data_IF_148436185228
#
_entry.id   IF_148436185228
#
_cell.length_a   1.000
_cell.length_b   1.000
_cell.length_c   1.000
_cell.angle_alpha   90.00
_cell.angle_beta   90.00
_cell.angle_gamma   90.00
#
_symmetry.space_group_name_H-M   'P 1'
#
loop_
_entity.id
_entity.type
_entity.pdbx_description
1 polymer ?
#
# COMPACT_ATOMS: atom_id res chain seq x y z
N UNK A 1 -22.54 16.75 10.57
CA UNK A 1 -23.35 17.95 10.11
C UNK A 1 -22.99 17.95 8.82
N UNK A 2 -24.00 17.89 7.82
CA UNK A 2 -23.40 18.07 6.15
C UNK A 2 -22.85 19.16 5.67
N UNK A 3 -21.69 18.95 5.11
CA UNK A 3 -21.14 20.15 4.47
C UNK A 3 -21.87 20.84 3.63
N UNK A 4 -22.14 22.31 3.24
CA UNK A 4 -22.59 23.09 2.46
C UNK A 4 -22.08 22.91 0.96
N UNK A 5 -23.33 22.26 -0.03
CA UNK A 5 -22.92 22.38 -1.44
C UNK A 5 -22.55 23.59 -1.66
N UNK A 6 -21.20 23.63 -1.87
CA UNK A 6 -20.74 25.19 -2.74
C UNK A 6 -20.53 24.99 -4.33
N UNK A 7 -22.41 25.49 -4.51
CA UNK A 7 -22.26 25.10 -6.28
C UNK A 7 -21.39 26.66 -6.35
N UNK A 8 -20.52 26.17 -7.01
CA UNK A 8 -19.81 27.56 -7.84
C UNK A 8 -19.98 26.86 -9.03
N UNK A 9 -20.54 27.57 -10.49
CA UNK A 9 -20.50 26.66 -11.84
C UNK A 9 -19.18 25.99 -12.45
N UNK A 10 -19.32 25.22 -12.97
CA UNK A 10 -18.25 24.47 -14.25
C UNK A 10 -18.25 25.23 -14.96
N UNK A 11 -16.73 25.83 -15.54
CA UNK A 11 -16.30 26.26 -16.91
C UNK A 11 -16.30 25.12 -17.92
N UNK A 12 -17.84 24.70 -18.41
CA UNK A 12 -18.14 24.23 -19.92
C UNK A 12 -16.25 23.31 -20.47
N UNK A 13 -15.58 22.60 -20.38
CA UNK A 13 -14.40 22.92 -21.15
C UNK A 13 -14.67 21.82 -22.42
N UNK A 14 -14.63 22.35 -23.50
CA UNK A 14 -14.58 21.33 -25.08
C UNK A 14 -13.70 20.26 -25.13
N UNK A 15 -14.03 19.03 -24.98
CA UNK A 15 -13.85 18.12 -25.30
C UNK A 15 -13.42 17.76 -26.36
N UNK A 16 -12.63 17.60 -27.10
CA UNK A 16 -12.26 17.35 -28.75
C UNK A 16 -12.65 16.48 -29.12
N UNK A 17 -13.10 15.99 -30.36
CA UNK A 17 -13.73 14.79 -30.82
C UNK A 17 -12.83 13.61 -31.19
N UNK A 18 -11.92 13.63 -30.56
CA UNK A 18 -10.66 12.58 -30.57
C UNK A 18 -11.16 11.13 -29.60
N UNK A 19 -10.74 10.30 -29.72
CA UNK A 19 -10.67 9.08 -28.70
C UNK A 19 -10.06 9.76 -27.15
N UNK A 20 -11.04 9.89 -26.38
CA UNK A 20 -11.07 10.67 -25.00
C UNK A 20 -9.38 10.29 -24.28
N UNK A 21 -8.69 11.13 -24.00
CA UNK A 21 -7.35 10.33 -22.89
C UNK A 21 -7.80 10.89 -21.65
N UNK A 22 -7.22 9.79 -20.41
CA UNK A 22 -7.11 9.54 -18.83
C UNK A 22 -6.10 9.52 -18.72
N UNK A 23 -5.07 10.35 -17.69
CA UNK A 23 -3.99 10.31 -17.39
C UNK A 23 -4.14 9.67 -15.98
N UNK A 24 -3.95 9.00 -15.27
CA UNK A 24 -4.07 8.54 -13.65
C UNK A 24 -2.57 8.49 -12.77
N UNK A 25 -3.04 9.39 -11.91
CA UNK A 25 -1.40 9.53 -11.28
C UNK A 25 -2.18 9.05 -9.26
N UNK A 26 -1.41 8.08 -9.15
CA UNK A 26 -1.47 7.55 -8.05
C UNK A 26 -0.56 7.72 -6.81
N UNK A 27 -0.90 7.92 -5.82
CA UNK A 27 0.12 8.66 -4.64
C UNK A 27 -0.39 7.80 -2.97
N UNK A 28 0.44 7.22 -2.64
CA UNK A 28 0.48 6.49 -1.75
C UNK A 28 0.61 4.95 -1.41
N UNK A 29 -0.17 4.39 -1.06
CA UNK A 29 -0.30 3.00 -0.93
C UNK A 29 -0.90 1.80 -1.56
N UNK A 30 -0.57 0.68 -1.47
CA UNK A 30 -0.73 -0.83 -2.71
C UNK A 30 -2.23 -0.48 -2.64
N UNK A 31 -3.56 0.07 -1.83
CA UNK A 31 -4.85 -0.01 -2.14
C UNK A 31 -5.15 1.33 -2.87
N UNK A 32 -4.48 2.15 -2.94
CA UNK A 32 -4.69 3.58 -3.69
C UNK A 32 -4.31 2.92 -4.86
N UNK A 33 -2.98 1.94 -5.39
CA UNK A 33 -2.77 1.33 -6.44
C UNK A 33 -3.94 0.34 -7.46
N UNK A 34 -4.39 -0.57 -6.07
CA UNK A 34 -5.65 -1.29 -6.74
C UNK A 34 -6.46 -0.26 -7.13
N UNK A 35 -7.16 0.60 -6.60
CA UNK A 35 -8.20 1.33 -6.74
C UNK A 35 -8.12 2.79 -7.95
N UNK A 36 -6.78 2.68 -8.12
CA UNK A 36 -6.57 3.59 -9.60
C UNK A 36 -6.55 2.88 -10.64
N UNK A 37 -6.14 1.48 -10.15
CA UNK A 37 -6.15 0.28 -11.98
C UNK A 37 -7.83 -0.01 -11.77
N UNK A 38 -8.65 -0.04 -10.92
CA UNK A 38 -9.79 -0.40 -11.24
C UNK A 38 -10.30 0.75 -12.05
N UNK A 39 -10.22 1.88 -11.35
CA UNK A 39 -10.97 3.21 -12.14
C UNK A 39 -10.23 3.14 -13.66
N UNK A 40 -9.06 2.80 -13.81
CA UNK A 40 -8.80 3.11 -15.35
C UNK A 40 -9.19 2.01 -15.94
N UNK A 41 -9.44 0.45 -15.49
CA UNK A 41 -10.10 -0.38 -16.34
C UNK A 41 -11.56 -0.23 -16.88
N UNK A 42 -12.70 0.13 -15.82
CA UNK A 42 -13.65 0.87 -15.82
C UNK A 42 -14.02 2.60 -17.06
N UNK A 43 -12.53 2.98 -16.76
CA UNK A 43 -12.57 3.86 -18.37
C UNK A 43 -12.28 3.73 -19.54
N UNK A 44 -11.54 2.36 -19.36
CA UNK A 44 -11.39 1.47 -20.75
C UNK A 44 -12.27 1.04 -20.90
N UNK A 45 -12.83 0.43 -20.43
CA UNK A 45 -14.57 -0.09 -20.89
C UNK A 45 -15.38 1.05 -20.91
N UNK A 46 -15.40 2.59 -21.17
CA UNK A 46 -16.35 3.39 -21.17
C UNK A 46 -15.22 4.31 -22.86
N UNK A 47 -14.84 3.76 -23.52
CA UNK A 47 -14.13 4.04 -24.31
C UNK A 47 -12.85 5.06 -24.16
N UNK A 48 -12.12 5.08 -22.78
CA UNK A 48 -11.66 5.74 -22.65
C UNK A 48 -9.92 5.29 -22.46
N UNK A 49 -8.70 6.29 -23.54
CA UNK A 49 -7.78 5.42 -23.22
C UNK A 49 -6.89 5.89 -22.12
N UNK A 50 -6.25 4.88 -21.33
CA UNK A 50 -5.76 5.57 -20.24
C UNK A 50 -4.45 5.56 -20.88
N UNK A 51 -3.70 6.92 -20.89
CA UNK A 51 -2.12 7.02 -20.98
C UNK A 51 -1.22 7.42 -19.98
N UNK A 52 -0.04 7.24 -19.88
CA UNK A 52 1.42 7.70 -19.13
C UNK A 52 0.42 9.50 -18.33
N UNK A 53 0.49 9.53 -17.08
CA UNK A 53 0.56 10.68 -16.91
C UNK A 53 1.13 11.52 -16.96
N UNK A 54 2.34 11.28 -18.11
CA UNK A 54 3.43 12.61 -17.82
C UNK A 54 2.84 12.89 -19.50
N UNK A 55 2.18 12.61 -19.89
CA UNK A 55 1.43 12.80 -21.22
C UNK A 55 0.42 13.64 -21.20
N UNK A 56 -0.23 14.40 -22.36
CA UNK A 56 -1.47 15.03 -22.62
C UNK A 56 -2.61 14.13 -22.77
N UNK A 57 -3.64 14.61 -21.76
CA UNK A 57 -4.79 14.03 -21.50
C UNK A 57 -5.98 14.72 -21.35
N UNK A 58 -7.09 14.32 -21.47
CA UNK A 58 -8.49 15.07 -21.63
C UNK A 58 -9.05 14.96 -20.47
N UNK A 59 -8.19 14.23 -19.58
CA UNK A 59 -8.73 14.18 -17.95
C UNK A 59 -7.61 13.63 -17.61
N UNK A 60 -7.36 14.52 -15.96
CA UNK A 60 -6.59 13.48 -15.19
C UNK A 60 -7.33 13.43 -14.00
N UNK A 61 -6.70 12.32 -13.03
CA UNK A 61 -7.33 10.89 -12.50
C UNK A 61 -5.87 11.76 -11.24
N UNK A 62 -6.21 12.02 -10.26
CA UNK A 62 -5.09 12.21 -9.31
C UNK A 62 -5.66 11.60 -7.79
N UNK A 63 -5.14 10.39 -7.37
CA UNK A 63 -5.87 9.78 -6.26
C UNK A 63 -4.77 9.92 -5.12
N UNK A 64 -5.00 10.60 -4.58
CA UNK A 64 -4.03 11.09 -3.40
C UNK A 64 -4.32 10.61 -1.95
N UNK A 65 -2.89 10.40 -1.39
CA UNK A 65 -2.65 9.74 0.14
C UNK A 65 -2.44 11.64 0.83
N UNK A 66 -2.85 11.13 2.43
CA UNK A 66 -2.51 11.45 3.03
C UNK A 66 -2.37 11.60 4.90
N UNK A 67 -1.49 9.98 4.89
CA UNK A 67 -0.81 9.57 5.92
C UNK A 67 0.47 10.79 6.49
N UNK A 68 1.09 11.66 5.26
CA UNK A 68 2.09 12.81 6.02
C UNK A 68 1.96 13.95 5.60
N UNK A 69 1.77 15.09 6.12
CA UNK A 69 1.81 16.48 5.33
C UNK A 69 2.54 16.35 3.93
N UNK A 70 3.74 15.69 4.44
CA UNK A 70 4.37 16.02 2.68
C UNK A 70 3.98 15.11 1.68
N UNK A 71 3.16 14.34 2.35
CA UNK A 71 2.26 13.74 1.26
C UNK A 71 1.00 14.44 0.48
N UNK A 72 0.53 15.38 1.26
CA UNK A 72 -0.55 16.41 0.95
C UNK A 72 0.12 17.38 0.06
N UNK A 73 1.37 17.43 0.29
CA UNK A 73 2.22 18.64 -0.18
C UNK A 73 2.54 18.26 -1.67
N UNK A 74 2.62 16.56 -1.82
CA UNK A 74 3.06 15.85 -3.09
C UNK A 74 1.64 15.94 -3.88
N UNK A 75 0.38 15.36 -3.37
CA UNK A 75 -0.67 15.52 -4.05
C UNK A 75 -0.96 17.07 -4.57
N UNK A 76 -0.81 18.00 -4.17
CA UNK A 76 -0.78 19.75 -4.44
C UNK A 76 0.03 19.96 -5.21
N UNK A 77 1.15 19.12 -5.50
CA UNK A 77 2.37 19.29 -6.31
C UNK A 77 1.85 18.65 -7.79
N UNK A 78 1.26 17.45 -7.72
CA UNK A 78 0.92 16.92 -8.65
C UNK A 78 -0.52 17.03 -9.55
N UNK A 79 -1.46 17.42 -8.94
CA UNK A 79 -2.67 18.33 -9.11
C UNK A 79 -1.87 19.52 -10.16
N UNK A 80 -1.05 20.52 -10.17
CA UNK A 80 -0.56 21.59 -10.48
C UNK A 80 0.01 21.10 -11.60
N UNK A 81 1.34 20.18 -11.70
CA UNK A 81 1.51 19.47 -12.52
C UNK A 81 0.67 19.00 -13.59
N UNK A 82 -0.86 18.41 -13.84
CA UNK A 82 -1.42 18.17 -14.15
C UNK A 82 -1.93 19.26 -15.25
N UNK A 83 -2.86 20.15 -14.01
CA UNK A 83 -3.26 21.74 -14.54
C UNK A 83 -1.70 22.15 -16.01
N UNK A 84 -1.24 22.15 -15.50
CA UNK A 84 0.18 22.86 -16.23
C UNK A 84 0.30 21.68 -17.48
N UNK A 85 0.06 20.87 -17.70
CA UNK A 85 0.36 20.25 -18.72
C UNK A 85 -0.74 20.24 -19.81
N UNK A 86 -2.02 20.21 -19.63
CA UNK A 86 -3.11 20.61 -20.52
C UNK A 86 -4.47 21.13 -19.60
N UNK A 87 -4.40 22.90 -19.89
CA UNK A 87 -5.19 23.29 -18.79
C UNK A 87 -6.45 23.54 -19.44
N UNK A 88 -7.27 22.59 -20.20
CA UNK A 88 -7.82 22.50 -21.24
C UNK A 88 -8.69 21.35 -20.51
N UNK A 89 -7.64 20.08 -19.99
CA UNK A 89 -8.02 19.25 -19.45
C UNK A 89 -9.17 19.64 -18.26
N UNK A 90 -10.06 18.40 -18.17
CA UNK A 90 -10.51 18.30 -16.68
C UNK A 90 -9.66 17.48 -15.58
N UNK A 91 -9.99 17.80 -14.61
CA UNK A 91 -8.82 17.39 -13.43
C UNK A 91 -9.69 17.04 -11.93
N UNK A 92 -9.41 15.65 -11.85
CA UNK A 92 -10.52 14.98 -10.80
C UNK A 92 -9.61 14.73 -9.84
N UNK A 93 -9.80 15.37 -8.27
CA UNK A 93 -8.98 14.81 -7.17
C UNK A 93 -9.92 14.12 -6.12
N UNK A 94 -8.67 12.95 -6.31
CA UNK A 94 -9.93 11.82 -5.29
C UNK A 94 -9.27 11.27 -4.33
N UNK A 95 -9.12 10.33 -3.37
CA UNK A 95 -8.37 9.23 -2.07
C UNK A 95 -8.18 10.58 -0.85
N UNK A 96 -7.66 9.95 -0.40
CA UNK A 96 -7.51 10.12 1.57
C UNK A 96 -7.08 11.90 1.56
N UNK A 97 -6.58 12.38 1.02
CA UNK A 97 -6.49 13.53 0.81
C UNK A 97 -7.77 14.57 0.48
N UNK A 98 -8.14 14.39 -0.77
CA UNK A 98 -9.69 14.77 -1.05
C UNK A 98 -10.72 14.70 -0.11
N UNK A 99 -10.48 13.15 0.40
CA UNK A 99 -11.33 12.92 2.07
C UNK A 99 -11.59 14.12 3.07
N UNK A 100 -10.16 14.22 3.37
CA UNK A 100 -9.92 14.61 4.59
C UNK A 100 -9.51 16.47 4.60
N UNK A 101 -9.60 16.86 3.30
CA UNK A 101 -9.26 18.60 3.16
C UNK A 101 -10.13 18.48 1.55
N UNK A 102 -11.55 18.29 1.56
CA UNK A 102 -11.78 18.56 0.52
C UNK A 102 -11.53 20.38 -0.29
N UNK A 103 -11.95 21.38 0.85
CA UNK A 103 -11.69 22.16 0.51
C UNK A 103 -10.76 22.92 0.21
N UNK A 104 -9.69 22.57 0.79
CA UNK A 104 -8.33 22.74 0.04
C UNK A 104 -7.83 22.62 -1.18
N UNK A 105 -8.46 21.18 -2.08
CA UNK A 105 -8.26 20.45 -3.00
C UNK A 105 -9.28 21.36 -3.53
N UNK A 106 -10.68 21.88 -3.20
CA UNK A 106 -11.35 22.52 -4.44
C UNK A 106 -10.48 24.36 -4.67
N UNK A 107 -9.83 24.31 -3.71
CA UNK A 107 -9.24 25.77 -3.72
C UNK A 107 -8.57 25.72 -4.76
N UNK A 108 -7.58 24.98 -5.50
CA UNK A 108 -6.55 24.83 -6.27
C UNK A 108 -7.28 25.12 -7.61
N UNK A 109 -6.66 26.15 -8.51
CA UNK A 109 -7.46 26.67 -9.63
C UNK A 109 -6.90 25.58 -10.63
N UNK A 110 -8.21 24.81 -11.28
CA UNK A 110 -8.09 24.33 -12.67
C UNK A 110 -8.46 22.75 -11.72
N UNK A 111 -8.71 22.98 -10.87
CA UNK A 111 -9.31 21.15 -10.21
C UNK A 111 -11.29 21.75 -10.48
N UNK A 112 -11.62 20.70 -11.03
CA UNK A 112 -12.96 20.35 -11.43
C UNK A 112 -13.78 19.58 -10.41
N UNK A 113 -13.15 18.81 -9.93
CA UNK A 113 -13.95 17.78 -9.29
C UNK A 113 -12.88 17.42 -7.95
N UNK A 114 -13.60 17.61 -7.10
CA UNK A 114 -12.87 16.71 -5.86
C UNK A 114 -13.72 15.67 -5.16
N UNK A 115 -13.79 14.61 -5.75
CA UNK A 115 -14.41 13.27 -5.07
C UNK A 115 -13.88 12.52 -3.63
N UNK A 116 -14.97 12.15 -3.02
CA UNK A 116 -14.38 11.19 -1.78
C UNK A 116 -14.04 9.98 -2.04
N UNK A 117 -13.83 8.95 -0.86
CA UNK A 117 -13.57 7.98 -0.86
C UNK A 117 -14.53 6.97 -1.10
N UNK A 118 -15.64 7.62 -0.73
CA UNK A 118 -17.37 6.92 -0.34
C UNK A 118 -17.34 6.71 -2.14
N UNK A 119 -17.47 7.54 -2.78
CA UNK A 119 -17.90 6.76 -4.32
C UNK A 119 -16.74 7.01 -5.61
N UNK A 120 -15.63 7.11 -5.43
CA UNK A 120 -14.15 6.88 -5.69
C UNK A 120 -14.17 6.11 -7.38
N UNK A 121 -15.11 4.82 -7.05
CA UNK A 121 -15.36 3.85 -7.63
C UNK A 121 -16.50 3.74 -9.07
N UNK A 122 -17.05 4.70 -8.43
CA UNK A 122 -18.43 5.31 -9.39
C UNK A 122 -17.96 6.38 -10.65
N UNK A 123 -16.45 6.42 -10.62
CA UNK A 123 -16.05 7.40 -11.44
C UNK A 123 -16.18 7.73 -12.81
N UNK A 124 -16.63 6.74 -13.76
CA UNK A 124 -17.09 6.34 -14.74
C UNK A 124 -18.61 6.81 -14.74
N UNK A 125 -19.59 6.34 -13.59
CA UNK A 125 -20.89 7.10 -13.95
C UNK A 125 -21.05 8.31 -13.74
N UNK A 126 -20.42 9.16 -12.95
CA UNK A 126 -19.96 10.50 -12.89
C UNK A 126 -19.83 10.83 -13.57
N UNK A 127 -18.95 10.79 -15.15
CA UNK A 127 -17.94 11.24 -16.10
C UNK A 127 -18.65 12.24 -17.17
N UNK A 128 -20.05 11.80 -17.85
CA UNK A 128 -21.19 12.62 -18.39
C UNK A 128 -21.74 13.33 -17.74
N UNK A 129 -21.87 13.43 -16.51
CA UNK A 129 -22.39 14.44 -15.75
C UNK A 129 -21.32 15.55 -15.30
N UNK A 130 -20.22 15.16 -15.13
CA UNK A 130 -18.96 15.89 -14.97
C UNK A 130 -18.82 17.00 -16.80
N UNK A 131 -18.60 16.11 -17.48
CA UNK A 131 -18.49 16.46 -19.00
C UNK A 131 -19.34 17.84 -19.21
N UNK A 132 -20.72 17.57 -19.09
CA UNK A 132 -21.95 18.79 -18.68
C UNK A 132 -21.83 19.75 -18.32
N UNK A 133 -20.91 19.72 -17.24
CA UNK A 133 -21.24 20.56 -16.05
C UNK A 133 -22.39 20.50 -14.78
N UNK A 134 -22.84 19.05 -14.92
CA UNK A 134 -23.73 19.05 -14.05
C UNK A 134 -23.65 18.93 -12.50
N UNK A 135 -22.07 18.70 -12.29
CA UNK A 135 -21.72 18.16 -10.96
C UNK A 135 -21.38 19.55 -9.90
N UNK A 136 -21.62 19.17 -9.12
CA UNK A 136 -20.95 19.70 -7.64
C UNK A 136 -19.57 19.82 -7.72
N UNK A 137 -18.47 20.84 -7.19
CA UNK A 137 -17.48 20.76 -7.54
C UNK A 137 -17.16 20.31 -6.06
N UNK A 138 -17.60 20.06 -5.06
CA UNK A 138 -17.22 18.74 -4.27
C UNK A 138 -18.32 17.89 -4.05
N UNK A 139 -17.47 16.48 -3.91
CA UNK A 139 -18.67 15.04 -3.86
C UNK A 139 -17.90 14.32 -2.88
N UNK A 140 -17.99 14.83 -1.75
CA UNK A 140 -17.38 14.12 -0.59
C UNK A 140 -18.27 13.93 0.36
N UNK A 141 -18.71 12.35 0.74
CA UNK A 141 -19.78 12.04 1.42
C UNK A 141 -19.29 11.26 2.76
N UNK A 142 -20.37 10.82 3.23
CA UNK A 142 -20.25 9.61 4.65
C UNK A 142 -19.56 8.11 4.45
N UNK A 143 -18.64 8.24 5.02
CA UNK A 143 -18.03 7.06 4.85
C UNK A 143 -18.70 6.06 5.69
N UNK A 144 -19.56 6.17 6.98
CA UNK A 144 -20.09 5.36 7.73
C UNK A 144 -21.58 4.93 7.11
N UNK A 145 -22.10 5.47 5.67
CA UNK A 145 -23.20 5.21 5.21
C UNK A 145 -23.33 4.67 3.72
N UNK A 146 -22.14 5.60 2.90
CA UNK A 146 -21.86 4.59 1.53
C UNK A 146 -20.50 4.57 1.02
N UNK A 147 -19.80 3.36 0.65
CA UNK A 147 -18.57 3.73 -0.12
C UNK A 147 -18.84 2.20 -1.58
N UNK A 148 -18.30 2.96 -3.14
CA UNK A 148 -18.79 2.51 -3.60
C UNK A 148 -17.39 0.90 -3.50
N UNK A 149 -18.36 -0.39 -3.94
CA UNK A 149 -17.28 -1.45 -3.72
C UNK A 149 -17.13 -1.58 -5.82
N UNK A 150 -16.04 -2.69 -5.76
CA UNK A 150 -15.39 -2.79 -7.02
C UNK A 150 -16.93 -3.36 -7.70
N UNK A 151 -17.44 -3.21 -9.18
CA UNK A 151 -18.42 -3.77 -9.62
C UNK A 151 -17.19 -4.51 -10.93
N UNK A 152 -16.14 -4.74 -11.51
CA UNK A 152 -15.48 -5.07 -12.53
C UNK A 152 -14.59 -5.97 -11.68
N UNK A 153 -13.90 -6.83 -12.32
CA UNK A 153 -12.26 -7.65 -11.61
C UNK A 153 -11.29 -6.58 -12.58
N UNK A 154 -10.02 -6.36 -12.19
CA UNK A 154 -9.25 -6.32 -13.10
C UNK A 154 -8.67 -7.39 -13.52
N UNK A 155 -8.05 -7.06 -15.29
CA UNK A 155 -7.57 -7.86 -15.93
C UNK A 155 -6.06 -8.46 -15.78
N UNK A 156 -5.79 -6.95 -15.11
CA UNK A 156 -4.23 -7.29 -14.84
C UNK A 156 -3.56 -5.62 -14.46
N UNK A 157 -2.73 -5.39 -14.69
CA UNK A 157 -1.42 -3.95 -14.04
C UNK A 157 -0.31 -3.73 -15.74
N UNK A 158 -0.87 -2.57 -16.67
CA UNK A 158 0.21 -2.58 -17.63
C UNK A 158 1.81 -2.52 -16.86
N UNK A 159 1.73 -2.01 -15.73
CA UNK A 159 2.82 -1.01 -15.56
C UNK A 159 3.77 -2.14 -14.52
N UNK A 160 3.27 -3.42 -13.86
CA UNK A 160 3.84 -3.94 -12.86
C UNK A 160 3.67 -5.38 -12.83
N UNK A 161 4.63 -6.01 -12.46
CA UNK A 161 5.19 -7.65 -12.75
C UNK A 161 4.28 -8.54 -11.59
N UNK A 162 4.24 -7.64 -10.74
CA UNK A 162 3.16 -8.35 -9.57
C UNK A 162 1.84 -7.35 -9.61
N UNK A 163 0.62 -8.28 -9.24
CA UNK A 163 -1.04 -7.47 -9.28
C UNK A 163 -0.91 -7.35 -7.59
N UNK A 164 -1.94 -6.42 -7.35
CA UNK A 164 -2.56 -6.52 -5.94
C UNK A 164 -3.81 -6.66 -6.23
N UNK A 165 -4.49 -6.69 -4.91
CA UNK A 165 -5.78 -7.41 -4.79
C UNK A 165 -5.86 -6.97 -3.00
N UNK A 166 -6.71 -5.87 -3.25
CA UNK A 166 -7.40 -5.15 -2.25
C UNK A 166 -8.59 -6.36 -1.69
N UNK A 167 -8.38 -6.40 -0.23
CA UNK A 167 -9.44 -7.63 0.73
C UNK A 167 -10.20 -7.16 1.36
N UNK A 168 -9.80 -6.08 2.17
CA UNK A 168 -10.23 -5.22 3.22
C UNK A 168 -9.88 -3.72 2.98
N UNK A 169 -10.83 -2.64 3.38
CA UNK A 169 -10.81 -1.49 3.51
C UNK A 169 -11.16 -0.85 4.66
N UNK A 170 -11.01 0.41 5.24
CA UNK A 170 -11.11 0.97 6.49
C UNK A 170 -10.21 0.42 7.56
N UNK A 171 -10.38 1.12 9.10
CA UNK A 171 -9.76 0.44 9.90
C UNK A 171 -10.84 0.74 11.45
N UNK A 172 -10.82 -0.01 12.30
CA UNK A 172 -11.43 0.26 13.71
C UNK A 172 -10.22 0.43 14.65
N UNK A 173 -9.36 0.43 14.38
CA UNK A 173 -8.35 0.59 15.60
C UNK A 173 -8.04 1.80 16.25
N UNK A 174 -8.25 2.92 15.85
CA UNK A 174 -8.44 4.03 16.14
C UNK A 174 -6.84 4.81 16.74
N UNK A 175 -5.75 4.38 16.03
CA UNK A 175 -4.36 4.62 16.33
C UNK A 175 -4.61 6.61 17.17
N UNK A 176 -3.68 6.57 17.99
CA UNK A 176 -3.88 7.88 18.25
C UNK A 176 -3.30 9.18 17.43
N UNK A 177 -2.11 8.63 16.56
CA UNK A 177 -1.42 9.50 15.57
C UNK A 177 -2.21 9.42 13.76
N UNK A 178 -3.14 8.50 13.88
CA UNK A 178 -3.45 7.84 12.47
C UNK A 178 -4.66 8.76 11.94
N UNK A 179 -4.73 9.47 11.13
CA UNK A 179 -5.83 9.63 10.10
C UNK A 179 -6.80 8.63 9.21
N UNK A 180 -6.23 7.63 9.20
CA UNK A 180 -6.43 6.81 8.20
C UNK A 180 -8.11 6.06 8.26
N UNK A 181 -8.53 6.13 9.95
CA UNK A 181 -9.81 5.10 10.40
C UNK A 181 -10.58 6.44 10.06
N UNK A 182 -10.59 7.73 10.08
CA UNK A 182 -11.66 9.29 9.50
C UNK A 182 -11.45 8.95 7.82
N UNK A 183 -10.44 8.91 7.49
CA UNK A 183 -9.80 9.01 5.76
C UNK A 183 -10.66 7.96 4.61
N UNK A 184 -10.90 6.45 5.43
CA UNK A 184 -11.00 5.42 4.79
C UNK A 184 -12.47 5.17 5.69
N UNK A 185 -12.99 5.08 6.86
CA UNK A 185 -14.00 4.39 7.42
C UNK A 185 -13.59 3.70 8.24
N UNK A 186 -14.75 2.91 9.01
CA UNK A 186 -14.98 1.90 9.38
C UNK A 186 -14.31 0.45 8.36
N UNK A 187 -13.72 -0.52 9.47
CA UNK A 187 -13.47 -1.97 8.71
C UNK A 187 -14.39 -2.35 7.84
N UNK A 188 -14.12 -2.54 6.82
CA UNK A 188 -14.64 -3.22 5.85
C UNK A 188 -14.17 -4.60 4.91
N UNK A 189 -14.73 -5.84 5.01
CA UNK A 189 -14.30 -6.80 4.36
C UNK A 189 -14.68 -7.08 3.29
N UNK A 190 -14.03 -7.26 2.08
CA UNK A 190 -15.09 -7.53 0.39
C UNK A 190 -15.10 -8.86 0.73
N UNK A 191 -16.52 -9.51 -0.14
CA UNK A 191 -16.74 -10.83 0.09
C UNK A 191 -15.66 -11.98 -0.49
N UNK A 192 -16.09 -13.06 0.04
CA UNK A 192 -14.70 -14.02 -0.81
C UNK A 192 -14.84 -14.37 -1.70
N UNK A 193 -15.75 -14.60 -2.01
CA UNK A 193 -15.97 -14.67 -3.69
C UNK A 193 -15.63 -14.33 -4.54
N UNK A 194 -15.77 -12.64 -4.36
CA UNK A 194 -15.25 -11.37 -4.99
C UNK A 194 -13.97 -11.90 -5.34
N UNK A 195 -13.27 -11.70 -4.27
CA UNK A 195 -11.77 -11.80 -3.70
C UNK A 195 -11.19 -13.04 -4.89
N UNK A 196 -11.58 -14.22 -4.43
CA UNK A 196 -11.40 -15.19 -5.11
C UNK A 196 -11.42 -15.62 -6.67
N UNK A 197 -12.57 -14.78 -7.31
CA UNK A 197 -12.85 -14.37 -8.45
C UNK A 197 -11.76 -13.37 -9.08
N UNK A 198 -11.34 -12.70 -8.52
CA UNK A 198 -9.99 -11.60 -8.74
C UNK A 198 -8.46 -12.61 -8.82
N UNK A 199 -8.54 -13.05 -7.68
CA UNK A 199 -7.14 -13.70 -7.70
C UNK A 199 -7.25 -15.04 -8.61
N UNK A 200 -8.19 -15.29 -9.47
CA UNK A 200 -8.00 -16.59 -10.19
C UNK A 200 -8.04 -15.74 -11.46
N UNK A 201 -8.51 -14.58 -12.00
CA UNK A 201 -8.56 -13.90 -12.98
C UNK A 201 -7.19 -13.50 -13.33
N UNK A 202 -6.63 -12.85 -12.36
CA UNK A 202 -5.36 -12.57 -12.05
C UNK A 202 -3.87 -13.67 -12.01
N UNK A 203 -4.12 -14.75 -11.64
CA UNK A 203 -3.74 -16.07 -11.91
C UNK A 203 -3.33 -16.60 -13.65
N UNK A 204 -4.88 -16.82 -13.61
CA UNK A 204 -4.88 -17.07 -15.32
C UNK A 204 -4.64 -16.43 -16.12
N UNK A 205 -3.89 -15.08 -15.89
CA UNK A 205 -3.80 -13.95 -17.06
C UNK A 205 -2.08 -13.73 -16.71
N UNK A 206 -1.40 -14.62 -15.76
CA UNK A 206 -0.25 -14.97 -15.91
C UNK A 206 0.73 -14.43 -14.79
N UNK A 207 -0.17 -14.07 -13.89
CA UNK A 207 0.53 -12.94 -13.15
C UNK A 207 1.43 -13.53 -12.08
N UNK A 208 2.40 -13.78 -11.49
CA UNK A 208 3.43 -14.63 -10.83
C UNK A 208 3.06 -14.55 -9.34
N UNK A 209 3.29 -13.42 -9.21
CA UNK A 209 2.56 -12.73 -8.00
C UNK A 209 1.33 -12.19 -7.49
N UNK A 210 1.01 -12.52 -6.44
CA UNK A 210 -0.74 -11.64 -5.81
C UNK A 210 -0.35 -10.96 -4.83
N UNK A 211 -0.33 -9.67 -4.35
CA UNK A 211 0.24 -8.69 -3.54
C UNK A 211 -1.41 -8.98 -2.32
N UNK A 212 -1.44 -9.66 -1.80
CA UNK A 212 -2.95 -9.13 -0.81
C UNK A 212 -2.56 -8.19 0.24
N UNK A 213 -3.90 -6.99 -0.06
CA UNK A 213 -3.57 -5.69 0.70
C UNK A 213 -4.66 -5.09 1.10
N UNK A 214 -4.57 -4.39 2.29
CA UNK A 214 -6.38 -4.45 3.14
C UNK A 214 -5.38 -2.52 3.38
N UNK A 215 -5.72 -2.17 4.48
CA UNK A 215 -5.22 -0.92 5.80
C UNK A 215 -5.30 -1.51 6.95
N UNK A 216 -5.80 -2.50 6.84
CA UNK A 216 -5.99 -3.25 8.53
C UNK A 216 -6.27 -5.01 8.12
N UNK A 217 -5.14 -5.44 7.24
CA UNK A 217 -5.02 -6.86 6.43
C UNK A 217 -5.78 -7.99 7.22
N UNK A 218 -4.89 -7.58 9.12
CA UNK A 218 -5.16 -8.76 9.85
C UNK A 218 -6.70 -8.82 10.26
N UNK A 219 -7.77 -7.82 9.79
CA UNK A 219 -8.97 -7.80 10.49
C UNK A 219 -9.90 -8.10 9.16
N UNK A 220 -9.17 -8.71 8.32
CA UNK A 220 -10.44 -9.40 7.46
C UNK A 220 -11.07 -10.54 8.01
N UNK A 221 -12.80 -10.37 7.74
CA UNK A 221 -13.23 -11.23 8.34
C UNK A 221 -13.93 -10.72 9.54
N UNK A 222 -13.81 -10.06 10.46
CA UNK A 222 -14.14 -9.17 11.66
C UNK A 222 -15.83 -8.94 11.57
N UNK A 223 -15.85 -8.28 10.45
CA UNK A 223 -17.45 -7.74 10.33
C UNK A 223 -18.35 -9.13 9.56
N UNK A 224 -17.72 -9.65 8.85
CA UNK A 224 -18.68 -10.57 8.23
C UNK A 224 -18.72 -11.19 9.42
N UNK A 225 -18.22 -11.72 10.16
CA UNK A 225 -18.59 -12.92 11.32
C UNK A 225 -19.52 -12.07 12.33
N UNK A 226 -19.56 -10.45 12.53
CA UNK A 226 -20.73 -10.04 13.25
C UNK A 226 -21.77 -9.91 12.35
N UNK A 227 -22.03 -10.17 11.34
CA UNK A 227 -23.37 -10.49 10.41
C UNK A 227 -24.00 -11.25 9.73
N UNK A 228 -22.84 -12.66 9.84
CA UNK A 228 -22.98 -13.98 9.89
C UNK A 228 -22.73 -14.78 11.25
N UNK A 229 -22.65 -14.37 12.16
CA UNK A 229 -22.33 -15.22 13.36
C UNK A 229 -21.20 -16.46 13.08
N UNK A 230 -20.78 -16.41 11.33
CA UNK A 230 -19.73 -17.54 11.54
C UNK A 230 -18.29 -17.20 11.32
N UNK A 231 -17.54 -17.59 11.76
CA UNK A 231 -15.97 -17.14 12.02
C UNK A 231 -15.19 -17.37 10.54
N UNK A 232 -15.07 -16.30 9.88
CA UNK A 232 -13.96 -16.32 8.83
C UNK A 232 -13.35 -15.43 8.64
N UNK A 233 -12.12 -15.82 8.51
CA UNK A 233 -10.81 -15.07 8.72
C UNK A 233 -9.99 -14.52 7.62
N UNK A 234 -8.77 -14.38 7.74
CA UNK A 234 -7.76 -14.29 6.93
C UNK A 234 -6.88 -15.25 6.33
N UNK A 235 -6.67 -16.20 7.13
CA UNK A 235 -6.15 -17.67 7.14
C UNK A 235 -7.37 -18.47 6.31
N UNK A 236 -8.30 -18.08 6.84
CA UNK A 236 -9.54 -18.57 5.93
C UNK A 236 -9.40 -18.41 4.71
N UNK A 237 -9.75 -17.13 4.40
CA UNK A 237 -9.22 -16.71 2.97
C UNK A 237 -7.91 -17.04 2.49
N UNK A 238 -6.93 -16.91 3.09
CA UNK A 238 -5.76 -17.47 2.56
C UNK A 238 -5.58 -19.26 2.15
N UNK A 239 -5.93 -19.87 2.42
CA UNK A 239 -6.37 -21.27 2.44
C UNK A 239 -7.26 -21.73 1.11
N UNK A 240 -8.16 -21.10 1.05
CA UNK A 240 -9.48 -20.84 -0.20
C UNK A 240 -8.45 -20.12 -1.68
N UNK A 241 -7.56 -19.17 -1.11
CA UNK A 241 -6.70 -18.56 -2.14
C UNK A 241 -5.89 -19.39 -2.65
N UNK A 242 -5.50 -20.38 -1.98
CA UNK A 242 -4.20 -21.45 -2.14
C UNK A 242 -4.87 -22.52 -3.08
N UNK A 243 -6.06 -22.59 -2.40
CA UNK A 243 -6.70 -24.01 -3.45
C UNK A 243 -7.09 -23.79 -4.41
N UNK A 244 -7.14 -22.37 -4.78
CA UNK A 244 -7.61 -22.39 -6.30
C UNK A 244 -6.73 -22.92 -7.20
N UNK A 245 -7.47 -23.08 -8.73
CA UNK A 245 -6.58 -23.84 -9.63
C UNK A 245 -5.39 -22.64 -10.33
N UNK A 246 -4.19 -23.15 -10.84
CA UNK A 246 -3.25 -22.36 -11.22
C UNK A 246 -2.60 -23.69 -12.20
N UNK A 247 -1.58 -22.69 -13.32
CA UNK A 247 -1.00 -23.51 -14.50
C UNK A 247 0.29 -24.13 -13.53
N UNK A 248 0.72 -25.52 -13.21
CA UNK A 248 1.94 -26.22 -12.61
C UNK A 248 2.93 -25.70 -12.82
N UNK A 249 3.52 -25.18 -14.03
CA UNK A 249 4.67 -24.90 -14.90
C UNK A 249 5.10 -22.76 -14.37
N UNK A 250 3.48 -22.43 -14.02
CA UNK A 250 4.11 -20.75 -13.77
C UNK A 250 2.94 -20.49 -12.45
N UNK A 251 3.23 -20.98 -11.28
CA UNK A 251 2.30 -21.14 -9.85
C UNK A 251 2.44 -19.50 -9.40
N UNK A 252 1.46 -19.24 -9.14
CA UNK A 252 1.17 -17.81 -8.84
C UNK A 252 1.67 -17.78 -7.25
N UNK A 253 2.45 -16.90 -6.31
CA UNK A 253 1.99 -17.13 -4.93
C UNK A 253 1.77 -15.32 -4.49
N UNK A 254 1.47 -16.11 -3.40
CA UNK A 254 0.73 -14.71 -2.33
C UNK A 254 1.82 -13.70 -1.69
N UNK A 255 1.71 -13.01 -1.48
CA UNK A 255 2.65 -12.11 -0.81
C UNK A 255 1.48 -11.19 0.00
N UNK A 256 1.48 -11.14 1.62
CA UNK A 256 0.68 -10.39 2.30
C UNK A 256 1.58 -8.68 2.55
N UNK A 257 0.81 -7.71 2.27
CA UNK A 257 1.36 -6.60 2.85
C UNK A 257 1.28 -6.63 3.99
N UNK A 258 1.23 -5.21 4.42
CA UNK A 258 1.44 -4.90 5.91
C UNK A 258 0.72 -5.37 7.42
N UNK A 259 0.90 -6.33 8.01
CA UNK A 259 -0.05 -6.76 8.91
C UNK A 259 0.21 -6.53 10.32
N UNK A 260 -0.44 -6.54 11.12
CA UNK A 260 -0.24 -5.83 12.74
C UNK A 260 0.35 -6.67 13.41
N UNK A 261 1.14 -6.93 14.66
CA UNK A 261 1.84 -7.86 15.12
C UNK A 261 0.73 -8.81 16.32
N UNK A 262 -0.20 -8.37 16.52
CA UNK A 262 -1.84 -8.27 16.64
C UNK A 262 -2.45 -9.65 16.13
N UNK A 263 -1.91 -10.06 15.22
CA UNK A 263 -2.62 -10.63 14.05
C UNK A 263 -1.52 -11.81 13.65
N UNK A 264 -0.59 -11.76 14.30
CA UNK A 264 0.57 -13.12 13.49
C UNK A 264 0.18 -14.29 15.00
N UNK A 265 -1.34 -14.77 14.73
CA UNK A 265 -1.38 -15.71 15.34
C UNK A 265 -0.95 -17.46 15.37
N UNK A 266 -1.41 -18.35 15.95
CA UNK A 266 -0.56 -19.82 15.50
C UNK A 266 -0.97 -20.52 14.40
N UNK A 267 -2.46 -20.21 14.09
CA UNK A 267 -3.02 -20.14 13.19
C UNK A 267 -2.32 -20.09 11.68
N UNK A 268 -2.16 -18.47 11.72
CA UNK A 268 -1.34 -17.89 10.39
C UNK A 268 0.38 -18.21 10.56
N UNK A 269 1.36 -18.72 11.56
CA UNK A 269 2.36 -18.89 11.81
C UNK A 269 2.41 -20.57 11.39
N UNK A 270 1.29 -21.31 11.29
CA UNK A 270 0.59 -22.57 10.91
C UNK A 270 1.32 -22.50 9.20
N UNK A 271 -0.15 -22.38 8.69
CA UNK A 271 -0.42 -21.47 7.32
C UNK A 271 0.69 -21.20 6.84
N UNK A 272 1.41 -20.32 7.33
CA UNK A 272 2.41 -19.66 6.31
C UNK A 272 4.19 -20.49 6.27
N UNK A 273 4.52 -21.48 7.21
CA UNK A 273 5.28 -22.29 7.33
C UNK A 273 5.19 -23.65 7.03
N UNK A 274 4.31 -23.80 6.23
CA UNK A 274 3.35 -25.12 5.42
C UNK A 274 3.13 -24.91 3.72
N UNK A 275 2.97 -23.71 3.45
CA UNK A 275 2.28 -23.35 2.25
C UNK A 275 3.62 -22.13 1.56
N UNK A 276 4.10 -23.52 0.54
CA UNK A 276 5.27 -22.64 0.11
C UNK A 276 4.89 -21.25 -0.94
N UNK A 277 3.72 -21.55 -0.99
CA UNK A 277 3.44 -20.21 -2.38
C UNK A 277 2.87 -18.90 -1.27
N UNK A 278 2.92 -18.96 -0.14
CA UNK A 278 3.09 -17.77 0.72
C UNK A 278 4.13 -17.35 1.21
N UNK A 279 4.48 -16.12 0.09
CA UNK A 279 6.47 -15.48 0.01
C UNK A 279 7.17 -15.41 1.17
N UNK A 280 7.99 -16.28 1.72
CA UNK A 280 8.52 -15.70 2.85
C UNK A 280 9.19 -14.66 3.46
N UNK A 281 8.85 -13.70 3.32
CA UNK A 281 8.56 -12.36 3.33
C UNK A 281 7.26 -11.77 4.84
N UNK A 282 7.52 -11.41 5.50
CA UNK A 282 6.57 -9.97 6.56
C UNK A 282 6.95 -8.80 6.60
N UNK A 283 5.73 -7.75 6.23
CA UNK A 283 5.77 -6.59 6.79
C UNK A 283 5.25 -5.87 7.74
N UNK A 284 5.72 -5.72 8.76
CA UNK A 284 4.69 -5.35 10.22
C UNK A 284 4.45 -3.79 10.12
N UNK A 285 3.13 -3.81 10.99
CA UNK A 285 3.07 -2.75 11.32
C UNK A 285 3.48 -2.31 12.51
N UNK A 286 5.04 -2.52 12.93
CA UNK A 286 5.39 -2.49 14.44
C UNK A 286 5.51 -1.07 15.22
N UNK A 287 5.80 -0.37 14.13
CA UNK A 287 5.21 1.73 14.75
C UNK A 287 6.68 1.73 15.83
N UNK A 288 6.94 1.09 16.90
CA UNK A 288 7.94 1.43 18.17
C UNK A 288 8.48 0.01 19.08
N UNK A 289 9.48 -0.01 19.23
CA UNK A 289 9.78 -1.16 19.74
C UNK A 289 9.92 -0.72 21.56
N UNK A 290 8.96 0.58 21.90
CA UNK A 290 8.57 0.95 23.16
C UNK A 290 7.71 0.20 23.60
N UNK A 291 7.03 -0.20 25.02
CA UNK A 291 5.40 -0.71 25.45
C UNK A 291 5.18 0.55 25.91
N UNK A 292 5.66 1.86 26.37
CA UNK A 292 4.61 3.29 26.82
C UNK A 292 4.95 3.93 25.57
N UNK A 293 5.27 3.75 24.58
CA UNK A 293 4.94 4.33 23.04
C UNK A 293 3.79 3.57 22.37
N UNK A 294 4.05 2.55 22.33
CA UNK A 294 2.43 1.45 21.61
C UNK A 294 1.58 1.95 22.56
N UNK A 295 1.55 1.59 23.59
CA UNK A 295 0.51 2.18 24.45
C UNK A 295 -0.07 3.75 24.87
N UNK A 296 0.66 4.94 24.11
CA UNK A 296 0.25 5.99 23.94
C UNK A 296 -0.32 6.14 22.10
N UNK A 297 0.33 5.44 21.67
CA UNK A 297 -0.37 5.26 20.00
C UNK A 297 -1.29 4.42 20.09
N UNK A 298 -2.15 3.98 20.88
CA UNK A 298 -3.19 2.87 21.33
C UNK A 298 -2.66 1.90 19.89
N UNK A 299 -1.90 1.44 20.48
CA UNK A 299 -1.81 -0.25 19.91
C UNK A 299 -2.42 -1.21 20.34
N UNK A 300 -2.62 -2.44 20.19
CA UNK A 300 -3.25 -3.64 20.59
C UNK A 300 -2.21 -5.04 21.21
N UNK A 301 -1.18 -4.27 20.80
CA UNK A 301 0.16 -5.26 21.37
C UNK A 301 1.71 -4.71 22.07
N UNK A 302 2.04 -4.93 22.83
CA UNK A 302 3.21 -4.48 23.37
C UNK A 302 4.42 -5.01 22.99
N UNK A 303 5.59 -4.64 23.34
CA UNK A 303 6.92 -5.15 22.92
C UNK A 303 7.31 -6.44 23.05
N UNK A 304 7.06 -6.42 24.26
CA UNK A 304 7.30 -8.17 24.39
C UNK A 304 6.39 -9.60 23.86
N UNK A 305 4.95 -9.26 23.46
CA UNK A 305 4.15 -9.64 22.62
C UNK A 305 4.75 -10.23 20.74
N UNK A 306 5.39 -8.48 20.70
CA UNK A 306 5.89 -8.89 19.35
C UNK A 306 7.24 -9.32 19.50
N UNK A 307 8.03 -9.40 20.10
CA UNK A 307 9.28 -10.55 20.03
C UNK A 307 8.85 -11.95 20.18
N UNK A 308 7.81 -12.12 21.11
CA UNK A 308 7.64 -13.78 21.61
C UNK A 308 6.71 -13.91 20.10
N UNK A 309 5.76 -13.47 19.25
CA UNK A 309 5.24 -13.39 18.24
C UNK A 309 6.33 -14.25 17.23
N UNK A 310 7.17 -13.47 16.92
CA UNK A 310 8.82 -13.27 15.88
C UNK A 310 9.66 -14.49 16.59
N UNK A 311 9.80 -15.04 17.87
CA UNK A 311 10.15 -15.69 17.83
C UNK A 311 9.80 -17.22 17.69
N UNK A 312 8.46 -17.06 17.86
CA UNK A 312 7.75 -18.44 17.52
C UNK A 312 7.91 -18.67 16.33
N UNK A 313 7.66 -17.60 14.89
CA UNK A 313 7.58 -17.51 13.72
C UNK A 313 9.17 -17.59 13.18
N UNK A 314 10.47 -17.20 14.16
CA UNK A 314 11.82 -17.53 13.56
C UNK A 314 11.31 -19.15 13.95
N UNK A 315 11.17 -19.71 14.72
CA UNK A 315 10.77 -21.33 15.03
C UNK A 315 10.43 -21.96 13.76
N UNK A 316 9.50 -21.72 13.67
CA UNK A 316 8.84 -22.31 12.46
C UNK A 316 9.31 -22.25 10.62
N UNK A 317 10.10 -20.80 10.66
CA UNK A 317 10.64 -20.10 9.41
C UNK A 317 11.74 -19.27 9.50
N UNK A 318 12.53 -19.92 9.81
CA UNK A 318 14.01 -19.60 9.98
C UNK A 318 14.35 -18.79 8.93
N UNK A 319 14.19 -18.88 8.18
CA UNK A 319 14.63 -18.01 6.27
C UNK A 319 13.63 -16.80 6.56
N UNK A 320 12.79 -16.71 7.02
CA UNK A 320 11.51 -15.35 6.56
C UNK A 320 12.45 -14.22 7.16
N UNK A 321 11.95 -13.46 5.66
CA UNK A 321 12.63 -12.13 5.91
C UNK A 321 11.21 -10.39 5.82
N UNK A 322 12.17 -10.02 7.85
CA UNK A 322 11.15 -8.96 8.29
C UNK A 322 11.09 -7.66 7.25
N UNK A 323 10.42 -7.17 6.96
CA UNK A 323 10.53 -5.79 6.96
C UNK A 323 9.28 -4.91 8.32
N UNK A 324 9.51 -3.56 8.49
CA UNK A 324 8.51 -3.06 9.02
C UNK A 324 8.12 -1.97 9.18
N UNK A 325 7.07 -1.19 9.41
CA UNK A 325 6.48 0.30 8.91
C UNK A 325 7.20 0.79 11.03
N UNK A 326 8.29 2.20 11.04
CA UNK A 326 8.69 2.09 11.98
C UNK A 326 8.78 3.83 12.44
N UNK A 327 7.82 4.42 13.42
CA UNK A 327 7.55 5.80 13.22
C UNK A 327 8.70 6.02 14.35
N UNK A 328 9.49 7.36 13.90
CA UNK A 328 10.74 8.08 15.62
C UNK A 328 9.93 9.49 15.95
N UNK A 329 10.01 10.11 16.95
CA UNK A 329 9.90 10.90 17.50
C UNK A 329 7.76 11.16 17.48
N UNK A 330 7.47 10.11 17.86
CA UNK A 330 6.42 10.26 18.61
C UNK A 330 5.79 11.56 20.02
N UNK A 331 5.07 12.23 19.94
CA UNK A 331 4.66 13.03 20.80
C UNK A 331 5.10 12.49 22.28
N UNK A 332 5.82 12.79 23.04
CA UNK A 332 6.48 12.74 24.64
C UNK A 332 7.30 11.15 24.14
N UNK A 333 8.30 11.02 23.05
CA UNK A 333 9.38 10.00 23.21
C UNK A 333 10.54 10.37 23.44
N UNK A 334 10.97 9.93 24.60
CA UNK A 334 12.37 9.93 25.22
C UNK A 334 13.51 9.26 24.47
N UNK A 335 14.56 10.13 24.41
CA UNK A 335 15.82 9.15 23.81
C UNK A 335 15.36 7.43 24.02
N UNK A 336 15.74 7.21 25.17
CA UNK A 336 15.79 5.82 25.47
C UNK A 336 14.79 5.07 25.18
N UNK A 337 13.65 5.85 24.82
CA UNK A 337 12.42 5.02 23.91
C UNK A 337 12.35 4.41 22.82
N UNK A 338 13.28 5.59 22.09
CA UNK A 338 13.90 5.40 20.68
C UNK A 338 14.64 4.50 20.88
N UNK A 339 15.85 4.32 21.73
CA UNK A 339 16.84 3.64 21.87
C UNK A 339 16.19 2.04 21.65
N UNK A 340 14.69 1.62 22.90
CA UNK A 340 13.98 0.49 22.87
C UNK A 340 14.22 0.57 21.56
N UNK A 341 13.17 1.30 20.64
CA UNK A 341 12.99 0.95 19.66
C UNK A 341 14.21 0.35 18.28
N UNK A 342 15.23 1.36 18.17
CA UNK A 342 16.22 0.53 18.16
C UNK A 342 16.83 -0.72 18.24
N UNK A 343 16.93 -1.45 19.38
CA UNK A 343 17.35 -2.23 19.65
C UNK A 343 15.72 -3.41 19.09
N UNK A 344 14.71 -3.06 19.20
CA UNK A 344 14.15 -3.96 18.80
C UNK A 344 13.96 -4.63 17.11
N UNK A 345 15.05 -3.56 16.43
CA UNK A 345 14.86 -3.78 15.23
C UNK A 345 15.83 -4.80 14.92
N UNK A 346 17.08 -4.79 15.83
CA UNK A 346 18.17 -5.75 16.00
C UNK A 346 17.32 -7.27 16.99
N UNK A 347 16.63 -7.15 17.84
CA UNK A 347 16.03 -8.47 18.38
C UNK A 347 15.61 -9.37 17.04
N UNK A 348 14.79 -8.48 16.78
CA UNK A 348 13.99 -9.35 15.80
C UNK A 348 14.31 -9.57 14.58
N UNK A 349 15.29 -8.84 13.64
CA UNK A 349 15.96 -8.99 12.95
C UNK A 349 14.98 -8.34 11.49
N UNK A 350 14.64 -7.27 11.78
CA UNK A 350 14.09 -5.90 10.57
C UNK A 350 15.62 -6.00 9.50
N UNK A 351 15.38 -6.47 8.61
CA UNK A 351 15.87 -6.07 7.78
C UNK A 351 15.59 -5.15 6.57
N UNK A 352 14.25 -4.11 6.61
CA UNK A 352 14.05 -3.41 5.99
C UNK A 352 13.07 -2.42 6.46
N UNK A 353 13.65 -1.65 7.66
CA UNK A 353 12.96 -0.59 8.11
C UNK A 353 12.43 0.47 6.98
N UNK A 354 11.17 0.61 7.35
CA UNK A 354 9.84 1.59 6.49
C UNK A 354 10.53 3.12 7.91
N UNK A 355 11.44 3.79 7.56
CA UNK A 355 11.23 4.23 8.74
C UNK A 355 10.49 5.67 8.55
N UNK A 356 9.86 6.16 9.45
CA UNK A 356 9.28 7.76 8.96
C UNK A 356 9.27 8.06 10.27
N UNK A 357 9.25 9.80 10.25
CA UNK A 357 9.61 10.96 11.87
C UNK A 357 7.74 11.14 11.82
N UNK A 358 7.02 11.24 12.63
CA UNK A 358 6.25 11.38 13.14
C UNK A 358 5.73 12.66 12.45
N UNK A 359 4.13 12.81 12.02
CA UNK A 359 3.75 13.95 11.43
C UNK A 359 2.78 14.12 11.75
N UNK A 360 2.34 15.30 12.32
CA UNK A 360 1.01 15.62 13.06
C UNK A 360 -0.21 16.15 11.94
N UNK A 361 -1.12 14.91 12.05
CA UNK A 361 -2.38 15.37 11.19
C UNK A 361 -3.56 15.50 12.51
N UNK A 362 -4.08 16.98 11.83
CA UNK A 362 -5.20 17.69 12.69
C UNK A 362 -6.66 16.67 12.80
N UNK A 363 -7.15 16.60 13.91
CA UNK A 363 -8.05 15.81 14.15
C UNK A 363 -7.87 14.53 15.33
N UNK A 364 -6.23 14.18 15.05
CA UNK A 364 -5.97 12.84 15.76
C UNK A 364 -5.47 13.34 16.87
N UNK A 365 -6.06 12.42 18.36
CA UNK A 365 -5.56 12.41 20.07
C UNK A 365 -3.76 12.97 19.79
N UNK A 366 -2.94 12.58 19.12
CA UNK A 366 -1.12 12.83 19.52
C UNK A 366 -0.71 14.06 18.71
N UNK A 367 -1.57 14.97 17.93
CA UNK A 367 -1.67 16.22 17.67
C UNK A 367 -2.21 17.15 18.51
N UNK A 368 -3.20 16.76 19.48
CA UNK A 368 -3.23 18.02 20.77
C UNK A 368 -2.32 17.61 21.80
N UNK A 369 -1.40 16.81 21.80
CA UNK A 369 -0.25 16.90 22.84
C UNK A 369 0.33 18.06 21.98
N UNK A 370 0.80 19.05 23.75
CA UNK A 370 0.85 20.33 23.82
C UNK A 370 2.36 20.23 22.98
N UNK A 371 2.82 21.51 22.68
CA UNK A 371 3.97 21.61 21.62
C UNK A 371 5.06 21.22 22.42
N UNK A 372 5.11 21.58 24.08
CA UNK A 372 6.28 21.71 24.48
C UNK A 372 6.67 20.04 24.88
N UNK A 373 5.86 19.42 24.50
CA UNK A 373 5.65 17.31 25.13
C UNK A 373 6.07 17.00 23.79
N UNK A 374 6.54 18.17 22.18
CA UNK A 374 6.76 17.10 21.21
C UNK A 374 7.82 17.12 20.72
N UNK A 375 8.63 15.93 20.01
CA UNK A 375 9.84 16.07 19.77
C UNK A 375 10.15 16.80 18.20
N UNK A 376 11.47 17.57 18.58
CA UNK A 376 11.83 18.78 17.87
C UNK A 376 11.84 18.25 16.37
N UNK A 377 11.61 18.99 15.60
CA UNK A 377 11.42 18.18 13.72
C UNK A 377 12.75 18.23 13.82
N UNK A 378 13.83 18.69 13.79
CA UNK A 378 15.43 18.36 13.86
C UNK A 378 15.91 16.70 14.57
N UNK A 379 15.17 16.55 16.10
CA UNK A 379 15.67 15.78 16.15
C UNK A 379 15.12 14.29 15.63
N UNK A 380 13.46 14.42 15.33
CA UNK A 380 12.77 13.78 14.59
C UNK A 380 13.53 13.10 13.17
N UNK A 381 14.20 13.78 12.68
CA UNK A 381 15.29 13.72 11.35
C UNK A 381 16.04 13.19 11.78
N UNK A 382 17.00 13.37 12.62
CA UNK A 382 18.30 12.88 13.26
C UNK A 382 17.91 11.53 13.78
N UNK A 383 16.74 11.01 14.70
CA UNK A 383 16.27 9.84 15.27
C UNK A 383 16.06 8.90 13.64
N UNK A 384 15.52 9.46 12.64
CA UNK A 384 15.21 8.86 11.42
C UNK A 384 16.35 8.37 10.31
N UNK A 385 17.49 9.00 10.59
CA UNK A 385 18.51 8.73 10.12
C UNK A 385 19.12 7.79 10.63
N UNK A 386 19.54 7.41 11.85
CA UNK A 386 20.18 6.92 12.76
C UNK A 386 19.52 5.32 12.65
N UNK A 387 18.18 5.21 12.84
CA UNK A 387 17.28 3.99 12.71
C UNK A 387 17.27 3.29 11.53
N UNK A 388 17.32 4.42 10.12
CA UNK A 388 18.05 3.95 9.26
C UNK A 388 19.55 3.06 8.91
N UNK A 389 20.51 3.69 9.57
CA UNK A 389 21.43 3.05 9.39
C UNK A 389 22.07 2.02 10.50
N UNK A 390 20.84 2.39 11.38
CA UNK A 390 21.14 1.33 12.61
C UNK A 390 21.14 -0.43 11.79
N UNK A 391 19.84 -0.19 10.87
CA UNK A 391 19.46 -1.84 10.07
C UNK A 391 20.43 -2.11 8.71
N UNK A 392 21.43 -1.18 8.83
CA UNK A 392 22.23 -1.40 7.70
C UNK A 392 23.18 -2.79 7.94
N UNK A 393 23.95 -3.16 9.25
CA UNK A 393 24.45 -4.35 9.33
C UNK A 393 23.33 -5.57 9.25
N UNK A 394 22.05 -5.69 9.74
CA UNK A 394 21.23 -6.25 9.61
C UNK A 394 21.21 -6.97 8.40
N UNK A 395 20.92 -5.81 7.35
CA UNK A 395 20.79 -6.34 5.85
C UNK A 395 22.10 -7.12 5.64
N UNK A 396 23.01 -6.63 5.53
CA UNK A 396 24.35 -6.97 5.11
C UNK A 396 24.69 -7.98 5.59
N UNK A 397 24.50 -8.42 7.14
CA UNK A 397 24.38 -10.44 7.31
C UNK A 397 23.48 -10.64 6.64
N UNK A 398 22.20 -10.26 6.38
CA UNK A 398 21.13 -11.73 5.98
C UNK A 398 21.52 -11.29 4.33
N UNK A 399 22.02 -10.75 3.58
CA UNK A 399 22.89 -10.85 2.26
C UNK A 399 24.19 -11.65 2.05
N UNK A 400 24.60 -11.49 2.93
CA UNK A 400 26.09 -12.54 2.89
C UNK A 400 25.54 -13.88 3.55
N UNK A 401 24.54 -14.21 4.11
CA UNK A 401 23.41 -15.30 4.47
C UNK A 401 23.08 -16.09 3.49
N UNK A 402 22.71 -15.48 2.52
CA UNK A 402 22.70 -16.43 1.20
C UNK A 402 23.18 -16.81 -0.07
N UNK A 403 24.64 -15.56 -0.11
CA UNK A 403 25.53 -16.51 -0.79
C UNK A 403 25.81 -17.71 -0.64
N UNK A 404 25.81 -18.41 -1.94
CA UNK A 404 26.06 -19.86 -2.47
C UNK A 404 24.62 -20.72 -2.02
N UNK A 405 23.77 -19.49 -1.68
CA UNK A 405 22.11 -20.43 -1.82
C UNK A 405 21.93 -20.53 -3.37
N UNK A 406 20.30 -21.00 -3.02
CA UNK A 406 19.61 -20.75 -4.25
C UNK A 406 18.41 -19.80 -3.77
N UNK A 407 17.45 -19.17 -5.05
CA UNK A 407 16.57 -18.02 -4.58
C UNK A 407 15.50 -18.22 -5.86
N UNK A 408 14.33 -18.19 -5.70
CA UNK A 408 13.14 -18.18 -6.42
C UNK A 408 13.05 -16.64 -6.50
N UNK A 409 13.22 -15.99 -7.86
CA UNK A 409 13.49 -14.72 -8.15
C UNK A 409 12.56 -14.14 -9.35
N UNK A 410 11.75 -13.17 -9.43
CA UNK A 410 10.91 -12.51 -10.80
C UNK A 410 11.69 -11.53 -10.68
N UNK A 411 11.61 -11.69 -11.90
CA UNK A 411 12.42 -10.46 -13.06
C UNK A 411 11.47 -8.64 -13.02
N UNK A 412 11.67 -7.78 -12.22
CA UNK A 412 10.99 -6.74 -12.03
C UNK A 412 11.22 -5.68 -13.29
N UNK A 413 12.14 -4.98 -13.54
CA UNK A 413 12.92 -4.34 -14.37
C UNK A 413 14.46 -3.66 -14.83
N UNK A 414 14.66 -3.44 -15.53
CA UNK A 414 16.07 -3.64 -15.93
C UNK A 414 17.06 -2.82 -14.88
N UNK A 415 18.73 -3.13 -14.56
CA UNK A 415 18.69 -2.68 -13.18
C UNK A 415 19.76 -1.01 -13.92
N UNK A 416 20.17 -0.48 -13.33
CA UNK A 416 21.03 0.35 -13.48
C UNK A 416 22.46 0.04 -14.25
N UNK A 417 22.89 -1.30 -13.73
CA UNK A 417 24.12 -1.59 -14.27
C UNK A 417 23.87 -2.53 -15.59
N UNK A 418 24.74 -2.47 -16.58
CA UNK A 418 24.42 -2.71 -17.94
C UNK A 418 24.38 -4.29 -18.14
N UNK A 419 23.52 -4.68 -18.75
CA UNK A 419 23.33 -6.28 -19.02
C UNK A 419 22.69 -6.52 -18.00
N UNK A 420 21.99 -5.76 -16.72
CA UNK A 420 21.15 -6.97 -15.87
C UNK A 420 20.00 -6.66 -15.39
N UNK A 421 19.41 -7.46 -15.06
CA UNK A 421 17.68 -7.36 -14.55
C UNK A 421 17.84 -7.59 -13.11
N UNK A 422 17.47 -6.31 -12.24
CA UNK A 422 16.53 -6.48 -11.25
C UNK A 422 15.34 -7.38 -10.73
N UNK A 423 15.88 -8.35 -9.91
CA UNK A 423 14.56 -9.41 -9.79
C UNK A 423 14.20 -9.33 -8.27
N UNK A 424 13.30 -9.74 -7.94
CA UNK A 424 12.73 -9.65 -6.14
C UNK A 424 12.86 -11.15 -6.46
N UNK A 425 13.27 -11.46 -5.17
CA UNK A 425 12.91 -13.08 -4.40
C UNK A 425 11.93 -12.94 -3.77
N UNK A 426 11.93 -13.95 -3.36
CA UNK A 426 10.37 -14.66 -2.75
C UNK A 426 10.26 -14.43 -1.14
N UNK A 427 11.71 -13.90 -0.63
CA UNK A 427 11.69 -13.04 0.42
C UNK A 427 11.80 -11.86 0.86
N UNK A 428 11.28 -11.19 -0.50
CA UNK A 428 11.63 -9.78 -0.97
C UNK A 428 13.20 -9.06 -1.00
N UNK A 429 14.72 -9.83 -1.38
CA UNK A 429 15.58 -9.54 -1.68
C UNK A 429 15.97 -9.32 -2.84
N UNK A 430 16.18 -7.62 -3.41
CA UNK A 430 17.04 -7.76 -4.45
C UNK A 430 17.89 -8.21 -4.96
N UNK A 431 17.85 -9.09 -6.33
CA UNK A 431 18.95 -10.19 -7.28
C UNK A 431 19.27 -9.41 -8.66
N UNK A 432 20.41 -9.29 -8.57
CA UNK A 432 20.84 -9.03 -10.30
C UNK A 432 21.06 -10.26 -10.95
N UNK A 433 20.51 -10.43 -12.04
CA UNK A 433 21.00 -11.45 -12.98
C UNK A 433 21.07 -11.20 -14.26
N UNK A 434 21.64 -11.57 -15.11
CA UNK A 434 21.83 -11.27 -16.58
C UNK A 434 20.32 -11.21 -17.25
N UNK A 435 20.31 -9.93 -18.29
CA UNK A 435 19.42 -9.68 -18.81
C UNK A 435 18.55 -11.03 -19.61
N UNK A 436 19.89 -11.85 -20.48
CA UNK A 436 19.44 -12.77 -21.80
C UNK A 436 18.74 -14.45 -20.92
N UNK A 437 19.89 -14.36 -19.58
CA UNK A 437 18.90 -15.43 -18.25
C UNK A 437 17.23 -15.13 -17.86
N UNK A 438 16.76 -14.40 -17.99
CA UNK A 438 15.67 -14.73 -17.42
C UNK A 438 14.52 -13.62 -18.09
N UNK A 439 12.79 -14.30 -17.96
CA UNK A 439 11.60 -13.96 -18.60
C UNK A 439 11.17 -13.33 -18.18
N UNK A 440 10.59 -12.20 -18.43
CA UNK A 440 9.55 -11.19 -17.42
C UNK A 440 8.73 -12.08 -17.03
N UNK A 441 7.43 -12.05 -15.86
CA UNK A 441 6.63 -12.59 -15.74
C UNK A 441 6.71 -13.94 -15.11
N UNK A 442 7.58 -14.69 -15.15
CA UNK A 442 8.53 -16.02 -14.50
C UNK A 442 9.26 -16.25 -13.22
N UNK A 443 8.80 -17.26 -12.34
CA UNK A 443 9.50 -17.23 -11.22
C UNK A 443 10.87 -18.05 -11.86
N UNK A 444 12.12 -17.66 -11.69
CA UNK A 444 13.37 -18.58 -12.09
C UNK A 444 14.01 -18.53 -10.51
N UNK A 445 14.54 -19.83 -10.77
CA UNK A 445 15.41 -20.04 -9.66
C UNK A 445 16.68 -19.74 -9.88
N UNK A 446 17.94 -19.19 -9.28
CA UNK A 446 18.45 -18.50 -8.89
C UNK A 446 20.25 -19.22 -8.35
N UNK A 447 21.23 -19.24 -8.71
CA UNK A 447 21.76 -20.01 -7.95
C UNK A 447 22.68 -18.13 -7.34
N UNK A 448 22.64 -17.79 -6.12
CA UNK A 448 23.42 -16.82 -5.60
C UNK A 448 24.94 -16.71 -5.25
N UNK A 449 25.86 -15.97 -5.65
CA UNK A 449 27.48 -15.85 -6.30
C UNK A 449 28.20 -15.07 -4.98
N UNK A 450 27.49 -14.16 -4.82
CA UNK A 450 28.46 -12.70 -4.38
C UNK A 450 27.35 -11.71 -4.28
N UNK A 451 27.85 -10.83 -3.71
CA UNK A 451 26.98 -9.41 -3.37
C UNK A 451 27.93 -8.48 -4.79
N UNK A 452 27.13 -7.42 -4.60
CA UNK A 452 27.86 -5.83 -5.87
C UNK A 452 27.15 -5.03 -5.01
N UNK A 453 27.58 -4.23 -3.90
CA UNK A 453 26.92 -2.97 -2.98
C UNK A 453 25.59 -4.11 -2.53
N UNK A 454 24.36 -2.86 -2.81
CA UNK A 454 23.24 -3.57 -2.01
C UNK A 454 22.49 -5.20 -2.55
N UNK A 455 23.31 -5.68 -3.64
CA UNK A 455 22.21 -6.45 -4.33
C UNK A 455 23.49 -7.94 -4.47
N UNK A 456 22.19 -8.61 -4.06
CA UNK A 456 22.78 -10.14 -4.62
C UNK A 456 23.26 -10.09 -6.22
N UNK A 457 23.97 -11.04 -6.60
CA UNK A 457 24.20 -11.45 -7.90
C UNK A 457 24.22 -12.54 -8.25
N UNK A 458 22.92 -13.02 -9.34
CA UNK A 458 22.97 -14.87 -9.30
C UNK A 458 23.00 -15.00 -10.67
N UNK A 459 22.90 -16.24 -10.91
CA UNK A 459 22.88 -17.05 -12.38
C UNK A 459 21.75 -18.05 -12.50
N UNK A 460 20.56 -18.04 -13.28
CA UNK A 460 19.33 -19.07 -13.70
C UNK A 460 20.26 -20.42 -13.36
N UNK A 461 19.50 -21.57 -12.43
CA UNK A 461 19.99 -22.72 -12.34
C UNK A 461 18.66 -23.49 -12.79
#
# INVERSE_FOLDING_TARGET
VPLPEIAVPLQIKNVSGHAKRVGITTLGCKVNTYESELIGETLKTDHWNVVPNTEAADLYLINTCTVTREADRQARQEVRKAIKRNPDALVVVTGCYAQMDPEACAKIPGVDLVLGNDRKLDMHKLLPKLEAGELPKVMVGDLDQHVSLPDQLLAGYEAHTRAFVQIQQGCDQGCTFCIIHVARGPSRSLAPSLIKRQVQRLALNGYPEIVICGVDLGSYGDDLARDTGDTFDLCDLLQELLALEYDPENPFRLRLSSIDPYHITDKLIELWSTEPRLCAHMHLSLQSGNTLILKRMKRRYDADHVRERIATLRQAMPELVISADVMVGFPTETEQQYLDTEQMLRDIGVAFPHTFSYSERDGTPASRIPSVKQVAVPERKRRNLRLRNAAKPIQQALRESRIGGTAWVLPEKLAKREGYTMCRAEDYLAVLVYSDQVTKGVWQKVSLKHLDGEYLVGDVV
#
